data_IF_925864289777
#
_entry.id   IF_925864289777
#
_cell.length_a   1.000
_cell.length_b   1.000
_cell.length_c   1.000
_cell.angle_alpha   90.00
_cell.angle_beta   90.00
_cell.angle_gamma   90.00
#
_symmetry.space_group_name_H-M   'P 1'
#
loop_
_entity.id
_entity.type
_entity.pdbx_description
1 polymer ?
#
# COMPACT_ATOMS: atom_id res chain seq x y z
N UNK A 1 -16.67 3.27 -10.62
CA UNK A 1 -15.08 4.36 -10.91
C UNK A 1 -14.20 4.16 -11.82
N UNK A 2 -13.60 5.03 -12.49
CA UNK A 2 -13.00 4.55 -13.80
C UNK A 2 -11.52 5.30 -13.69
N UNK A 3 -11.48 6.46 -12.80
CA UNK A 3 -10.27 6.94 -12.41
C UNK A 3 -9.99 7.79 -10.88
N UNK A 4 -8.93 8.33 -10.62
CA UNK A 4 -8.97 8.85 -9.15
C UNK A 4 -9.70 10.20 -9.26
N UNK A 5 -10.25 10.64 -10.62
CA UNK A 5 -10.75 11.79 -10.02
C UNK A 5 -12.70 11.48 -9.07
N UNK A 6 -12.64 9.92 -9.89
CA UNK A 6 -14.25 9.37 -9.63
C UNK A 6 -14.20 9.31 -8.03
N UNK A 7 -13.08 8.85 -7.49
CA UNK A 7 -12.62 8.33 -6.25
C UNK A 7 -12.55 9.27 -5.57
N UNK A 8 -11.77 10.15 -5.99
CA UNK A 8 -11.84 12.07 -5.30
C UNK A 8 -13.69 12.51 -4.80
N UNK A 9 -14.37 12.33 -5.83
CA UNK A 9 -15.59 12.22 -5.53
C UNK A 9 -16.45 11.62 -4.57
N UNK A 10 -15.90 10.41 -5.13
CA UNK A 10 -16.67 9.21 -4.24
C UNK A 10 -16.31 9.61 -2.62
N UNK A 11 -15.25 9.85 -2.14
CA UNK A 11 -14.70 9.72 -0.90
C UNK A 11 -14.97 11.09 -0.09
N UNK A 12 -15.53 12.51 -0.94
CA UNK A 12 -15.68 13.68 -0.72
C UNK A 12 -17.47 12.95 -0.25
N UNK A 13 -18.22 12.62 -1.18
CA UNK A 13 -19.52 12.22 -0.84
C UNK A 13 -19.74 11.68 0.48
N UNK A 14 -18.63 11.45 1.05
CA UNK A 14 -18.60 10.83 2.58
C UNK A 14 -17.90 11.20 3.62
N UNK A 15 -17.75 12.24 3.23
CA UNK A 15 -16.77 13.10 4.49
C UNK A 15 -15.86 12.45 4.52
N UNK A 16 -15.22 11.83 3.84
CA UNK A 16 -13.82 11.32 3.68
C UNK A 16 -12.66 12.23 2.86
N UNK A 17 -13.04 13.06 3.02
CA UNK A 17 -11.93 13.90 2.26
C UNK A 17 -11.79 15.07 2.82
N UNK A 18 -10.26 15.66 2.93
CA UNK A 18 -9.84 16.75 4.02
C UNK A 18 -9.39 17.32 2.81
N UNK A 19 -9.75 18.72 2.64
CA UNK A 19 -8.93 19.57 1.54
C UNK A 19 -8.54 20.72 2.11
N UNK A 20 -7.07 20.71 0.95
CA UNK A 20 -6.53 21.86 1.96
C UNK A 20 -5.99 23.13 1.48
N UNK A 21 -6.99 23.77 1.19
CA UNK A 21 -6.64 25.44 0.51
C UNK A 21 -5.69 25.56 0.57
N UNK A 22 -5.03 26.66 1.87
CA UNK A 22 -3.85 27.32 1.69
C UNK A 22 -2.72 26.56 0.69
N UNK A 23 -2.00 27.79 0.02
CA UNK A 23 -0.58 27.15 -0.42
C UNK A 23 -0.05 26.83 0.28
N UNK A 24 0.47 25.50 -0.41
CA UNK A 24 2.12 25.07 0.58
C UNK A 24 3.23 24.58 -0.68
N UNK A 25 4.23 24.14 0.24
CA UNK A 25 5.47 24.09 -0.92
C UNK A 25 5.31 22.56 -1.02
N UNK A 26 6.20 21.99 -1.91
CA UNK A 26 6.38 20.63 -1.95
C UNK A 26 7.18 20.18 -1.09
N UNK A 27 8.00 20.95 -0.26
CA UNK A 27 8.58 20.58 0.73
C UNK A 27 8.08 20.33 2.41
N UNK A 28 6.75 21.16 1.82
CA UNK A 28 5.52 21.05 3.42
C UNK A 28 5.13 19.84 3.87
N UNK A 29 4.61 19.64 2.11
CA UNK A 29 3.90 17.80 1.76
C UNK A 29 3.88 16.54 3.01
N UNK A 30 5.59 16.25 2.86
CA UNK A 30 5.30 15.09 3.62
C UNK A 30 5.07 15.41 4.87
N UNK A 31 5.23 16.21 5.94
CA UNK A 31 5.39 16.63 7.03
C UNK A 31 3.43 16.72 7.48
N UNK A 32 3.02 17.21 6.08
CA UNK A 32 1.50 18.11 6.68
C UNK A 32 0.38 16.72 6.30
N UNK A 33 0.91 15.27 5.54
CA UNK A 33 1.00 14.04 5.33
C UNK A 33 1.05 12.92 6.74
N UNK A 34 2.09 13.45 7.44
CA UNK A 34 2.50 12.38 8.22
C UNK A 34 1.42 12.76 9.04
N UNK A 35 1.13 14.74 9.59
CA UNK A 35 0.09 14.71 10.87
C UNK A 35 -1.59 14.76 10.77
N UNK A 36 -1.68 15.07 9.08
CA UNK A 36 -2.57 15.23 8.81
C UNK A 36 -3.39 13.88 8.49
N UNK A 37 -2.46 12.49 8.60
CA UNK A 37 -2.81 11.28 8.33
C UNK A 37 -4.17 10.83 9.85
N UNK A 38 -3.27 11.35 10.83
CA UNK A 38 -4.55 10.95 11.84
C UNK A 38 -5.78 11.21 12.15
N UNK A 39 -6.26 12.28 11.29
CA UNK A 39 -7.73 12.10 10.46
C UNK A 39 -8.47 11.26 10.04
N UNK A 40 -7.80 10.35 9.44
CA UNK A 40 -8.10 9.09 8.77
C UNK A 40 -8.70 9.47 7.38
N UNK A 41 -8.50 10.99 6.72
CA UNK A 41 -8.84 11.14 5.65
C UNK A 41 -8.16 11.22 4.21
N UNK A 42 -8.60 11.13 3.24
CA UNK A 42 -8.22 11.45 1.92
C UNK A 42 -7.64 13.20 1.53
N UNK A 43 -6.57 13.35 1.75
CA UNK A 43 -6.29 14.60 2.06
C UNK A 43 -5.48 15.21 0.43
N UNK A 44 -6.28 16.57 0.29
CA UNK A 44 -6.23 16.71 -1.40
C UNK A 44 -5.29 18.40 -0.76
N UNK A 45 -4.52 18.49 -1.50
CA UNK A 45 -3.70 19.99 -1.48
C UNK A 45 -4.10 20.65 -2.57
N UNK A 46 -4.74 21.55 -2.93
CA UNK A 46 -5.23 21.84 -3.86
C UNK A 46 -4.69 23.29 -4.15
N UNK A 47 -3.82 24.11 -3.77
CA UNK A 47 -2.36 25.23 -4.37
C UNK A 47 -1.38 24.55 -4.12
N UNK A 48 -0.56 24.55 -4.73
CA UNK A 48 0.71 23.70 -4.74
C UNK A 48 1.51 24.83 -5.64
N UNK A 49 3.11 25.32 -4.40
CA UNK A 49 3.38 26.65 -5.00
C UNK A 49 4.39 26.25 -6.00
N UNK A 50 4.36 26.56 -7.10
CA UNK A 50 5.00 26.77 -8.49
C UNK A 50 4.72 25.65 -9.66
N UNK A 51 3.45 24.62 -8.99
CA UNK A 51 3.37 23.97 -9.79
C UNK A 51 1.23 24.10 -10.42
N UNK A 52 1.25 23.65 -11.55
CA UNK A 52 -0.16 23.79 -11.93
C UNK A 52 -0.86 22.39 -11.93
N UNK A 53 -0.28 21.76 -10.87
CA UNK A 53 -1.25 20.33 -10.31
C UNK A 53 -2.07 20.62 -9.01
N UNK A 54 -2.75 19.53 -8.70
CA UNK A 54 -3.44 19.43 -6.85
C UNK A 54 -2.54 18.17 -6.81
N UNK A 55 -2.29 18.08 -5.38
CA UNK A 55 -1.50 16.88 -5.22
C UNK A 55 -2.67 16.10 -3.90
N UNK A 56 -2.69 14.68 -4.23
CA UNK A 56 -3.32 14.47 -3.11
C UNK A 56 -2.59 12.68 -2.65
N UNK A 57 -2.95 12.67 -1.28
CA UNK A 57 -2.63 11.21 -0.57
C UNK A 57 -3.31 11.18 0.15
N UNK A 58 -2.63 10.11 1.24
CA UNK A 58 -3.76 8.94 2.33
C UNK A 58 -5.17 8.55 1.34
N UNK A 59 -4.82 7.97 0.13
CA UNK A 59 -6.11 7.46 -1.08
C UNK A 59 -6.73 6.52 0.46
N UNK A 60 -6.00 5.45 1.00
CA UNK A 60 -6.49 4.09 1.57
C UNK A 60 -5.86 4.61 3.02
N UNK A 61 -6.70 5.58 4.11
CA UNK A 61 -6.29 5.46 5.26
C UNK A 61 -6.58 4.30 6.24
N UNK A 62 -7.28 3.34 6.09
CA UNK A 62 -7.90 2.16 6.91
C UNK A 62 -8.28 1.01 5.82
N UNK A 63 -8.56 -0.24 6.17
CA UNK A 63 -8.92 -1.28 5.62
C UNK A 63 -10.09 -0.88 5.34
N UNK A 64 -11.31 -0.06 6.03
CA UNK A 64 -12.55 0.58 5.93
C UNK A 64 -12.63 1.11 4.40
N UNK A 65 -12.00 1.78 3.86
CA UNK A 65 -12.38 2.49 2.62
C UNK A 65 -12.24 1.34 1.62
N UNK A 66 -11.83 -0.13 1.51
CA UNK A 66 -11.83 -0.94 0.68
C UNK A 66 -13.67 -1.71 1.16
N UNK A 67 -13.75 -1.30 2.38
CA UNK A 67 -15.67 -1.84 2.32
C UNK A 67 -16.04 -1.14 1.83
N UNK A 68 -15.66 0.22 1.65
CA UNK A 68 -16.89 1.01 0.56
C UNK A 68 -16.78 0.97 -0.91
N UNK A 69 -15.43 0.73 -1.11
CA UNK A 69 -14.32 0.39 -2.69
C UNK A 69 -15.69 -0.67 -3.23
N UNK A 70 -15.36 -1.90 -2.61
CA UNK A 70 -16.41 -2.97 -3.19
C UNK A 70 -18.16 -3.28 -2.98
N UNK A 71 -17.93 -1.86 -1.61
CA UNK A 71 -19.48 -2.16 -1.40
C UNK A 71 -19.76 -3.80 -0.54
N UNK A 72 -18.85 -4.13 -0.32
CA UNK A 72 -19.03 -5.35 0.50
C UNK A 72 -18.97 -5.33 1.84
N UNK A 73 -19.86 -6.22 2.50
CA UNK A 73 -19.67 -6.40 4.44
C UNK A 73 -18.04 -7.30 4.59
N UNK A 74 -17.62 -8.20 4.17
CA UNK A 74 -16.53 -8.60 3.92
C UNK A 74 -15.36 -8.40 2.83
N UNK A 75 -14.71 -7.03 2.17
CA UNK A 75 -13.98 -6.69 1.60
C UNK A 75 -12.99 -7.69 1.33
N UNK A 76 -12.28 -8.45 2.36
CA UNK A 76 -11.35 -9.35 1.89
C UNK A 76 -11.92 -10.41 1.36
N UNK A 77 -13.14 -10.87 1.42
CA UNK A 77 -13.36 -12.21 0.75
C UNK A 77 -13.83 -11.54 -0.60
N UNK A 78 -14.77 -10.55 -0.94
CA UNK A 78 -14.59 -9.85 -2.02
C UNK A 78 -13.45 -9.88 -2.71
N UNK A 79 -12.22 -8.70 -2.44
CA UNK A 79 -11.16 -9.07 -3.03
C UNK A 79 -10.46 -10.74 -3.34
N UNK A 80 -10.32 -11.47 -2.63
CA UNK A 80 -10.24 -13.25 -3.56
C UNK A 80 -10.70 -13.20 -4.26
N UNK A 81 -12.28 -13.39 -4.08
CA UNK A 81 -12.92 -13.74 -5.06
C UNK A 81 -12.86 -12.90 -6.51
N UNK A 82 -12.69 -11.34 -6.82
CA UNK A 82 -12.12 -10.84 -7.74
C UNK A 82 -11.07 -10.53 -8.36
N UNK A 83 -9.61 -11.26 -7.71
CA UNK A 83 -8.77 -11.09 -8.18
C UNK A 83 -8.39 -12.69 -8.79
N UNK A 84 -9.44 -13.47 -8.80
CA UNK A 84 -9.97 -14.94 -9.38
C UNK A 84 -10.41 -14.78 -10.55
N UNK A 85 -10.79 -13.57 -11.28
CA UNK A 85 -11.32 -12.80 -12.45
C UNK A 85 -11.07 -12.05 -13.34
N UNK A 86 -10.91 -12.30 -14.52
CA UNK A 86 -10.87 -11.05 -15.24
C UNK A 86 -11.54 -10.74 -16.21
N UNK A 87 -11.33 -8.69 -16.26
CA UNK A 87 -12.17 -8.39 -17.78
C UNK A 87 -11.55 -8.09 -18.81
N UNK A 88 -11.88 -7.83 -19.66
CA UNK A 88 -11.18 -7.47 -21.17
C UNK A 88 -10.99 -6.26 -21.34
N UNK A 89 -10.00 -5.39 -21.43
CA UNK A 89 -9.45 -3.93 -21.57
C UNK A 89 -10.60 -3.55 -22.35
N UNK A 90 -10.79 -2.29 -22.14
CA UNK A 90 -11.75 -1.50 -23.07
C UNK A 90 -11.32 -0.37 -23.55
N UNK A 91 -10.82 -0.31 -25.25
CA UNK A 91 -10.34 0.75 -25.58
C UNK A 91 -11.35 2.20 -25.63
N UNK A 92 -10.45 3.14 -25.07
CA UNK A 92 -10.82 4.50 -25.28
C UNK A 92 -9.82 5.58 -25.57
N UNK A 93 -10.01 6.47 -26.83
CA UNK A 93 -9.38 7.98 -26.45
C UNK A 93 -9.34 8.64 -25.34
N UNK A 94 -8.75 9.62 -25.11
CA UNK A 94 -8.52 10.39 -24.30
C UNK A 94 -7.77 11.51 -24.12
N UNK A 95 -8.19 12.95 -24.50
CA UNK A 95 -7.39 14.59 -25.01
C UNK A 95 -6.95 14.24 -23.75
N UNK A 96 -5.29 14.54 -23.92
CA UNK A 96 -3.89 14.54 -23.43
C UNK A 96 -3.23 15.93 -23.38
N UNK A 97 -2.67 16.64 -22.69
CA UNK A 97 -1.76 17.70 -22.55
C UNK A 97 -0.30 17.19 -22.49
N UNK A 98 0.39 17.42 -23.38
CA UNK A 98 1.95 16.90 -23.72
C UNK A 98 2.28 17.68 -23.46
N UNK A 99 4.21 17.30 -22.72
CA UNK A 99 5.08 18.37 -22.75
C UNK A 99 6.61 17.27 -23.21
N UNK A 100 7.44 17.68 -24.02
CA UNK A 100 8.39 17.11 -24.33
C UNK A 100 9.19 17.35 -23.30
N UNK A 101 10.39 16.60 -23.03
CA UNK A 101 10.63 16.88 -21.27
C UNK A 101 12.67 16.72 -21.97
N UNK A 102 12.49 16.41 -23.03
CA UNK A 102 14.45 16.51 -23.78
C UNK A 102 14.70 18.06 -23.22
N UNK A 103 15.71 17.98 -22.59
CA UNK A 103 16.62 19.09 -21.97
C UNK A 103 15.78 19.85 -20.91
N UNK A 104 14.87 19.50 -20.47
CA UNK A 104 14.03 20.11 -19.36
C UNK A 104 14.00 19.45 -18.01
N UNK A 105 14.11 19.70 -16.77
CA UNK A 105 13.90 19.57 -16.13
C UNK A 105 12.77 18.92 -15.14
N UNK A 106 12.08 17.52 -14.54
CA UNK A 106 11.32 17.29 -14.33
C UNK A 106 10.84 17.80 -13.21
N UNK A 107 11.40 17.98 -12.16
CA UNK A 107 10.83 19.13 -11.00
C UNK A 107 10.76 20.31 -10.74
N UNK A 108 10.82 20.99 -12.17
CA UNK A 108 10.22 22.15 -12.83
C UNK A 108 8.57 22.01 -13.09
N UNK A 109 8.41 20.83 -13.40
CA UNK A 109 7.07 20.26 -13.99
C UNK A 109 6.49 19.34 -13.36
N UNK A 110 6.57 18.45 -11.99
CA UNK A 110 6.33 17.44 -11.42
C UNK A 110 6.74 17.88 -9.95
N UNK A 111 5.49 17.75 -8.74
CA UNK A 111 6.17 17.87 -7.82
C UNK A 111 6.68 16.73 -7.18
N UNK A 112 7.67 16.47 -7.46
CA UNK A 112 8.40 14.79 -6.33
C UNK A 112 9.02 15.29 -5.34
N UNK A 113 8.25 14.90 -4.35
CA UNK A 113 8.86 14.69 -3.30
C UNK A 113 9.87 14.10 -2.57
N UNK A 114 11.06 14.58 -1.71
CA UNK A 114 11.94 14.09 -0.85
C UNK A 114 10.99 14.23 0.41
N UNK A 115 10.74 12.70 0.98
CA UNK A 115 10.35 12.24 1.92
C UNK A 115 10.32 12.70 3.49
N UNK A 116 11.70 11.93 3.06
CA UNK A 116 12.58 11.59 4.27
C UNK A 116 14.29 12.74 4.18
N UNK A 117 14.38 13.23 5.68
CA UNK A 117 15.23 13.36 5.64
C UNK A 117 16.78 13.22 4.51
N UNK A 118 16.76 12.00 4.92
CA UNK A 118 17.90 11.01 4.86
C UNK A 118 17.98 11.00 2.90
N UNK A 119 16.81 11.22 2.78
CA UNK A 119 16.48 10.20 1.18
C UNK A 119 17.43 11.37 0.31
N UNK A 120 18.30 10.15 -0.39
CA UNK A 120 19.54 10.67 -1.59
C UNK A 120 18.59 11.59 -2.65
N UNK A 121 17.93 12.05 -3.01
CA UNK A 121 17.12 12.64 -4.14
C UNK A 121 15.01 12.42 -3.72
N UNK A 122 14.80 14.12 -4.44
CA UNK A 122 13.28 13.60 -4.29
C UNK A 122 12.76 11.89 -5.21
N UNK A 123 11.93 11.24 -4.62
CA UNK A 123 11.23 9.89 -5.29
C UNK A 123 9.76 10.12 -5.90
N UNK A 124 9.45 9.58 -7.12
CA UNK A 124 8.34 8.65 -7.19
C UNK A 124 7.78 7.65 -6.92
N UNK A 125 6.75 7.32 -5.36
CA UNK A 125 6.27 6.27 -5.05
C UNK A 125 5.60 5.83 -5.50
N UNK A 126 4.78 6.35 -6.41
CA UNK A 126 3.67 5.55 -6.82
C UNK A 126 3.70 5.59 -8.08
N UNK A 127 4.48 5.40 -8.75
CA UNK A 127 4.85 5.09 -10.14
C UNK A 127 3.99 3.66 -10.59
N UNK A 128 3.22 3.40 -11.37
CA UNK A 128 2.84 2.43 -11.81
C UNK A 128 3.54 1.81 -13.05
N UNK A 129 4.63 1.33 -13.36
CA UNK A 129 5.40 1.22 -14.77
C UNK A 129 5.03 0.02 -15.39
N UNK A 130 4.81 0.05 -16.52
CA UNK A 130 4.84 -0.62 -17.59
C UNK A 130 5.79 -0.96 -18.52
N UNK A 131 6.07 -2.43 -18.90
CA UNK A 131 7.43 -2.03 -19.84
C UNK A 131 6.38 -3.75 -20.72
N UNK A 132 7.02 -3.91 -21.63
CA UNK A 132 6.53 -5.43 -23.04
C UNK A 132 8.00 -5.94 -22.96
N UNK A 133 7.24 -7.32 -22.44
CA UNK A 133 8.53 -8.35 -23.01
C UNK A 133 9.11 -8.83 -24.39
N UNK A 134 10.23 -8.47 -24.59
CA UNK A 134 10.39 -8.86 -26.01
C UNK A 134 10.28 -9.87 -26.53
N UNK A 135 10.25 -11.32 -26.10
CA UNK A 135 9.97 -12.52 -26.29
C UNK A 135 8.77 -12.78 -26.65
N UNK A 136 7.74 -12.56 -25.59
CA UNK A 136 6.23 -12.51 -25.54
C UNK A 136 5.46 -11.96 -26.06
N UNK A 137 5.73 -10.49 -25.62
CA UNK A 137 4.76 -9.40 -25.96
C UNK A 137 3.54 -9.06 -25.10
N UNK A 138 3.58 -9.79 -24.07
CA UNK A 138 3.39 -9.45 -22.93
C UNK A 138 3.42 -8.37 -22.12
N UNK A 139 2.69 -7.39 -21.32
CA UNK A 139 2.68 -6.30 -20.68
C UNK A 139 3.13 -6.88 -19.31
N UNK A 140 4.11 -7.06 -19.16
CA UNK A 140 4.54 -6.56 -17.57
C UNK A 140 4.03 -5.10 -16.90
N UNK A 141 3.10 -5.17 -15.71
CA UNK A 141 3.28 -4.01 -14.46
C UNK A 141 3.52 -4.45 -13.50
N UNK A 142 3.98 -2.80 -12.34
CA UNK A 142 3.97 -3.06 -10.66
C UNK A 142 4.14 -1.68 -10.60
N UNK A 143 4.50 -1.71 -9.26
CA UNK A 143 4.90 -0.44 -8.64
C UNK A 143 6.06 -0.58 -7.85
N UNK A 144 7.05 0.74 -8.61
CA UNK A 144 8.48 0.31 -8.56
C UNK A 144 9.02 1.92 -8.20
N UNK A 145 9.44 2.37 -7.32
CA UNK A 145 9.73 3.35 -6.45
C UNK A 145 11.28 4.23 -7.43
N UNK A 146 11.06 5.48 -8.10
CA UNK A 146 11.46 6.08 -9.24
C UNK A 146 12.80 7.09 -8.49
N UNK A 147 13.77 7.15 -8.33
CA UNK A 147 14.84 8.41 -8.07
C UNK A 147 15.05 9.53 -8.72
N UNK A 148 14.79 10.62 -8.80
CA UNK A 148 15.39 11.47 -9.46
C UNK A 148 16.49 11.89 -9.27
N UNK A 149 17.44 11.70 -11.04
CA UNK A 149 18.53 11.72 -11.77
C UNK A 149 18.82 12.94 -12.04
N UNK A 150 18.46 14.17 -11.93
CA UNK A 150 18.90 15.55 -12.83
C UNK A 150 18.18 15.18 -13.86
N UNK A 151 17.36 16.46 -14.49
CA UNK A 151 16.85 16.88 -15.45
C UNK A 151 15.33 15.87 -16.04
N UNK A 152 15.51 15.20 -16.89
CA UNK A 152 14.76 13.89 -17.26
C UNK A 152 14.95 12.71 -16.73
N UNK A 153 15.99 12.21 -16.18
CA UNK A 153 16.54 10.74 -15.48
C UNK A 153 15.83 10.57 -14.57
N UNK A 154 15.55 9.27 -14.44
CA UNK A 154 15.14 8.74 -13.03
C UNK A 154 15.45 7.41 -12.88
N UNK A 155 16.39 7.37 -11.50
CA UNK A 155 16.65 5.82 -11.41
C UNK A 155 14.89 4.78 -11.04
N UNK A 156 15.27 3.99 -11.62
CA UNK A 156 13.96 2.94 -11.45
C UNK A 156 14.11 1.65 -11.10
N UNK A 157 13.86 1.40 -9.68
CA UNK A 157 14.32 -0.25 -8.89
C UNK A 157 13.06 -1.10 -9.31
N UNK A 158 13.86 -1.64 -9.80
CA UNK A 158 13.52 -3.30 -10.88
C UNK A 158 13.86 -4.00 -9.73
N UNK A 159 13.22 -4.55 -8.65
CA UNK A 159 13.63 -5.55 -8.19
C UNK A 159 13.01 -6.85 -7.94
N UNK A 160 11.33 -7.02 -8.39
CA UNK A 160 10.54 -7.74 -8.77
C UNK A 160 10.55 -8.16 -9.72
N UNK A 161 9.99 -9.47 -10.29
CA UNK A 161 9.18 -9.79 -11.35
C UNK A 161 7.87 -9.60 -11.18
N UNK A 162 7.44 -9.08 -12.73
CA UNK A 162 7.54 -9.19 -14.35
C UNK A 162 9.01 -8.42 -14.67
N UNK A 163 8.75 -6.90 -14.38
CA UNK A 163 9.92 -6.06 -14.85
C UNK A 163 11.45 -6.34 -14.69
N UNK A 164 11.53 -6.96 -13.51
CA UNK A 164 12.77 -7.01 -13.55
C UNK A 164 13.27 -8.32 -14.41
N UNK A 165 12.55 -9.37 -15.04
CA UNK A 165 13.18 -10.04 -15.78
C UNK A 165 12.78 -9.56 -17.09
N UNK A 166 11.95 -8.58 -17.44
CA UNK A 166 11.89 -7.98 -18.55
C UNK A 166 12.92 -6.88 -18.83
N UNK A 167 13.29 -6.48 -17.66
CA UNK A 167 14.83 -5.28 -17.85
C UNK A 167 15.80 -6.15 -18.72
N UNK A 168 15.96 -7.90 -17.48
CA UNK A 168 17.10 -8.19 -17.67
C UNK A 168 17.03 -9.01 -19.48
N UNK A 169 15.85 -9.19 -20.19
CA UNK A 169 15.78 -9.92 -21.18
C UNK A 169 16.22 -8.59 -22.25
N UNK A 170 16.04 -7.32 -22.20
CA UNK A 170 16.42 -6.51 -23.21
C UNK A 170 17.88 -5.76 -23.09
N UNK A 171 18.11 -5.96 -21.78
CA UNK A 171 19.53 -5.91 -21.02
C UNK A 171 20.51 -7.04 -21.90
N UNK A 172 20.30 -8.31 -22.28
CA UNK A 172 20.70 -9.41 -22.40
C UNK A 172 20.74 -9.50 -24.38
N UNK A 173 19.55 -8.47 -24.96
CA UNK A 173 19.79 -8.17 -25.88
C UNK A 173 20.68 -7.19 -26.45
N UNK A 174 21.35 -5.93 -25.96
CA UNK A 174 21.89 -4.86 -25.84
C UNK A 174 21.10 -3.87 -26.24
N UNK A 175 19.44 -3.98 -25.90
CA UNK A 175 18.68 -2.83 -26.00
C UNK A 175 17.86 -1.97 -24.94
N UNK A 176 17.44 -0.52 -25.60
CA UNK A 176 16.83 0.08 -24.71
C UNK A 176 15.53 -1.06 -24.43
N UNK A 177 14.73 -0.82 -23.22
CA UNK A 177 13.31 -0.96 -22.93
C UNK A 177 12.75 -0.08 -22.44
N UNK A 178 11.72 0.03 -23.58
CA UNK A 178 10.44 1.07 -23.76
C UNK A 178 9.13 1.00 -22.50
N UNK A 179 9.27 1.69 -21.84
CA UNK A 179 8.98 2.14 -20.53
C UNK A 179 7.61 3.21 -20.46
N UNK A 180 6.65 2.62 -20.49
CA UNK A 180 5.36 3.87 -19.59
C UNK A 180 5.29 3.92 -18.19
N UNK A 181 5.37 5.11 -17.50
CA UNK A 181 5.15 4.98 -16.08
C UNK A 181 3.56 5.53 -16.02
N UNK A 182 2.84 5.68 -14.97
CA UNK A 182 1.54 6.02 -14.66
C UNK A 182 1.32 6.54 -13.46
N UNK A 183 1.22 7.79 -12.93
CA UNK A 183 1.03 8.25 -11.62
C UNK A 183 -0.31 8.90 -11.76
N UNK A 184 -1.23 8.33 -10.54
CA UNK A 184 -2.73 9.21 -10.45
C UNK A 184 -3.54 8.45 -10.57
N UNK A 185 -3.84 6.83 -10.09
CA UNK A 185 -4.58 6.16 -10.57
C UNK A 185 -5.59 5.89 -9.55
N UNK A 186 -6.59 4.80 -9.74
CA UNK A 186 -7.44 5.36 -8.67
C UNK A 186 -7.01 3.94 -7.44
N UNK A 187 -7.52 3.56 -6.52
CA UNK A 187 -7.11 2.68 -5.51
C UNK A 187 -6.80 0.87 -5.92
N UNK A 188 -7.95 0.77 -6.27
CA UNK A 188 -8.29 -0.78 -6.95
C UNK A 188 -7.51 -0.74 -8.21
N UNK A 189 -7.06 -0.09 -8.74
CA UNK A 189 -6.32 -0.36 -9.98
C UNK A 189 -5.01 -0.29 -9.62
N UNK A 190 -4.37 0.86 -8.36
CA UNK A 190 -2.84 0.73 -7.76
C UNK A 190 -2.63 -0.48 -6.79
N UNK A 191 -4.06 -1.06 -5.95
CA UNK A 191 -3.92 -2.39 -5.43
C UNK A 191 -3.50 -3.59 -6.51
N UNK A 192 -4.08 -3.37 -7.28
CA UNK A 192 -4.28 -4.79 -8.33
C UNK A 192 -2.55 -4.51 -9.07
N UNK A 193 -2.05 -3.38 -9.04
CA UNK A 193 -0.44 -3.52 -9.89
C UNK A 193 0.68 -4.21 -8.66
N UNK A 194 0.34 -4.04 -7.62
CA UNK A 194 0.75 -4.82 -6.51
C UNK A 194 1.11 -6.43 -6.09
N UNK A 195 -0.23 -6.75 -6.61
CA UNK A 195 -0.49 -8.44 -6.73
C UNK A 195 0.56 -9.17 -7.57
N UNK A 196 0.71 -10.37 -6.98
CA UNK A 196 1.46 -11.50 -7.66
C UNK A 196 0.33 -12.13 -8.72
N UNK A 197 0.47 -12.26 -9.38
CA UNK A 197 -0.60 -12.56 -10.91
C UNK A 197 0.44 -14.02 -11.74
N UNK A 198 -0.44 -14.88 -12.18
CA UNK A 198 0.27 -15.83 -13.40
C UNK A 198 1.21 -15.32 -14.40
N UNK A 199 1.93 -15.71 -14.67
CA UNK A 199 2.65 -15.57 -15.62
C UNK A 199 1.74 -15.57 -17.21
N UNK A 200 1.74 -14.47 -18.04
CA UNK A 200 0.98 -14.05 -18.65
C UNK A 200 -0.46 -13.17 -18.98
N UNK A 201 -0.72 -13.09 -17.31
CA UNK A 201 -1.90 -12.66 -17.14
C UNK A 201 -1.60 -10.97 -16.95
N UNK A 202 -2.14 -9.94 -17.51
CA UNK A 202 -2.32 -8.78 -17.54
C UNK A 202 -3.15 -7.95 -15.95
N UNK A 203 -1.99 -7.43 -15.47
CA UNK A 203 -2.71 -6.90 -13.81
C UNK A 203 -4.05 -6.07 -14.75
N UNK A 204 -4.29 -5.47 -15.57
CA UNK A 204 -5.08 -4.60 -15.49
C UNK A 204 -6.93 -5.31 -16.14
N UNK A 205 -6.51 -6.42 -16.29
CA UNK A 205 -7.79 -7.48 -17.16
C UNK A 205 -7.70 -8.08 -15.21
N UNK A 206 -7.43 -8.20 -14.43
CA UNK A 206 -7.48 -8.52 -12.67
C UNK A 206 -8.31 -7.54 -12.04
N UNK A 207 -7.43 -6.19 -12.39
CA UNK A 207 -8.02 -5.29 -11.78
C UNK A 207 -9.31 -4.60 -12.36
N UNK A 208 -10.09 -5.45 -13.53
CA UNK A 208 -11.25 -5.20 -14.07
C UNK A 208 -12.32 -6.03 -13.61
N UNK A 209 -11.30 -7.45 -13.38
CA UNK A 209 -12.22 -8.63 -12.18
C UNK A 209 -12.80 -8.09 -11.39
N UNK A 210 -11.61 -7.50 -10.83
CA UNK A 210 -11.84 -6.98 -8.96
C UNK A 210 -12.91 -5.51 -9.59
N UNK A 211 -13.15 -4.84 -10.80
CA UNK A 211 -14.62 -3.48 -10.85
C UNK A 211 -15.34 -3.84 -11.34
N UNK A 212 -15.56 -5.38 -12.24
CA UNK A 212 -16.48 -6.04 -12.36
C UNK A 212 -16.45 -5.37 -13.35
N UNK A 213 -16.04 -4.83 -14.28
CA UNK A 213 -16.04 -4.47 -15.79
C UNK A 213 -14.55 -3.89 -16.09
N UNK A 214 -14.42 -4.05 -17.44
CA UNK A 214 -12.93 -3.75 -18.08
C UNK A 214 -12.26 -2.40 -18.10
N UNK A 215 -10.96 -2.29 -17.76
CA UNK A 215 -10.64 -1.26 -17.62
C UNK A 215 -10.57 -0.41 -18.60
N UNK A 216 -10.70 0.79 -18.62
CA UNK A 216 -10.22 1.82 -20.03
C UNK A 216 -8.84 1.92 -20.04
N UNK A 217 -8.16 1.58 -21.48
CA UNK A 217 -7.22 1.89 -21.82
C UNK A 217 -7.11 2.42 -23.14
N UNK A 218 -5.96 3.27 -23.09
CA UNK A 218 -5.79 4.12 -24.65
C UNK A 218 -4.18 3.61 -24.65
N UNK A 219 -3.39 3.71 -25.90
CA UNK A 219 -2.40 3.48 -26.44
C UNK A 219 -1.27 4.17 -25.71
N UNK A 220 0.05 3.66 -24.99
CA UNK A 220 1.33 4.99 -24.67
C UNK A 220 1.56 5.21 -26.40
N UNK A 221 1.92 6.99 -26.36
CA UNK A 221 2.20 7.28 -27.25
C UNK A 221 3.64 7.23 -27.70
N UNK A 222 4.73 6.54 -27.28
CA UNK A 222 5.97 6.57 -27.14
C UNK A 222 6.40 4.72 -27.58
N UNK A 223 5.25 4.25 -27.08
CA UNK A 223 5.49 2.38 -27.04
C UNK A 223 4.13 1.97 -27.67
N UNK A 224 3.77 0.96 -27.76
CA UNK A 224 2.84 0.11 -28.21
C UNK A 224 2.38 -0.54 -26.96
N UNK A 225 2.18 0.08 -25.71
CA UNK A 225 1.71 -0.60 -24.74
C UNK A 225 0.51 0.25 -24.01
N UNK A 226 -0.73 -0.69 -23.79
CA UNK A 226 -1.76 -0.04 -23.18
C UNK A 226 -1.57 0.16 -21.74
N UNK A 227 -2.14 1.53 -21.61
CA UNK A 227 -2.35 2.17 -20.07
C UNK A 227 -3.65 2.63 -19.61
N UNK A 228 -3.70 2.60 -18.56
CA UNK A 228 -5.34 3.35 -18.02
C UNK A 228 -5.52 4.39 -18.61
N UNK A 229 -6.18 4.90 -19.39
CA UNK A 229 -6.90 5.79 -19.68
C UNK A 229 -7.51 7.07 -18.80
N UNK A 230 -8.34 6.41 -17.26
CA UNK A 230 -8.35 7.29 -16.51
C UNK A 230 -7.03 7.77 -15.17
N UNK A 231 -5.66 7.55 -15.51
CA UNK A 231 -4.65 7.71 -14.83
C UNK A 231 -4.39 9.31 -15.52
N UNK A 232 -3.73 10.31 -14.00
CA UNK A 232 -3.40 11.59 -14.45
C UNK A 232 -2.42 12.08 -14.87
N UNK A 233 -1.44 10.87 -14.93
CA UNK A 233 -0.21 11.43 -15.73
C UNK A 233 0.99 10.27 -16.08
N UNK A 234 1.42 10.49 -16.93
CA UNK A 234 2.07 9.36 -17.91
C UNK A 234 3.52 10.23 -18.19
N UNK A 235 4.37 9.34 -17.98
CA UNK A 235 5.68 9.40 -18.48
C UNK A 235 6.03 8.31 -19.15
N UNK A 236 6.89 8.67 -20.14
CA UNK A 236 7.21 7.44 -21.50
C UNK A 236 8.51 7.85 -21.36
N UNK A 237 9.00 6.86 -22.22
CA UNK A 237 10.80 7.12 -22.39
C UNK A 237 11.24 5.56 -22.29
N UNK A 238 12.42 5.27 -22.24
CA UNK A 238 12.81 4.35 -22.18
C UNK A 238 14.40 3.72 -20.72
N UNK A 239 14.37 2.37 -20.25
CA UNK A 239 15.26 2.57 -19.78
C UNK A 239 16.45 2.14 -20.34
N UNK A 240 17.48 2.50 -19.86
CA UNK A 240 18.86 2.57 -20.79
C UNK A 240 19.64 1.95 -19.71
N UNK A 241 19.76 0.41 -20.64
CA UNK A 241 20.82 -0.78 -19.73
C UNK A 241 22.42 -0.41 -19.15
N UNK A 242 22.76 1.00 -19.79
CA UNK A 242 24.39 0.92 -19.97
C UNK A 242 24.18 2.27 -18.51
N UNK A 243 23.19 2.96 -18.20
CA UNK A 243 23.17 3.52 -16.73
C UNK A 243 22.33 2.97 -15.82
N UNK A 244 23.39 2.37 -14.79
CA UNK A 244 23.39 1.92 -13.66
C UNK A 244 23.71 2.15 -12.73
N UNK A 245 23.23 2.76 -11.57
CA UNK A 245 23.66 3.69 -10.13
C UNK A 245 22.86 2.72 -9.49
N UNK A 246 23.77 3.27 -8.18
CA UNK A 246 22.64 3.21 -7.04
C UNK A 246 21.71 4.08 -6.69
N UNK A 247 20.99 3.57 -6.14
CA UNK A 247 19.09 3.89 -5.48
C UNK A 247 19.23 3.99 -3.93
N UNK A 248 18.93 5.26 -3.58
CA UNK A 248 18.72 5.49 -2.74
C UNK A 248 20.10 6.19 -1.84
N UNK A 249 19.75 6.66 -0.42
CA UNK A 249 19.01 5.65 0.53
C UNK A 249 17.16 6.45 0.22
N UNK A 250 16.27 5.92 0.82
CA UNK A 250 15.07 6.00 0.49
C UNK A 250 14.23 5.48 1.87
N UNK A 251 13.53 6.43 2.98
CA UNK A 251 12.85 5.84 4.18
C UNK A 251 11.52 5.02 3.42
N UNK A 252 11.64 3.72 3.88
CA UNK A 252 11.54 2.63 3.44
C UNK A 252 10.24 2.60 4.46
N UNK A 253 8.78 1.49 4.16
CA UNK A 253 7.54 1.24 5.18
C UNK A 253 8.52 0.64 6.92
N UNK A 254 9.08 -0.25 6.50
CA UNK A 254 9.50 -0.62 7.67
C UNK A 254 10.26 0.27 8.60
N UNK A 255 10.24 1.68 8.59
CA UNK A 255 10.56 3.09 9.25
C UNK A 255 12.46 2.99 8.59
N UNK A 256 13.02 2.22 8.48
CA UNK A 256 14.24 2.32 7.97
C UNK A 256 14.89 2.83 6.49
N UNK A 257 16.04 3.48 6.34
CA UNK A 257 16.58 3.33 4.93
C UNK A 257 16.94 2.76 4.27
N UNK A 258 16.76 2.22 3.01
CA UNK A 258 16.86 1.64 2.19
C UNK A 258 17.90 1.50 0.82
N UNK A 259 18.72 0.89 0.37
CA UNK A 259 19.76 0.98 -0.66
C UNK A 259 19.92 0.16 -1.40
N UNK A 260 19.54 0.37 -2.92
CA UNK A 260 19.96 -0.79 -3.63
C UNK A 260 20.99 -0.30 -4.74
N UNK A 261 21.80 -1.41 -4.80
CA UNK A 261 22.92 -0.92 -5.24
C UNK A 261 23.31 -0.72 -6.77
N UNK A 262 22.12 -1.48 -7.50
CA UNK A 262 22.10 -1.45 -8.97
C UNK A 262 20.46 -1.34 -8.96
N UNK A 263 20.37 0.11 -9.25
CA UNK A 263 19.39 0.35 -10.34
C UNK A 263 19.36 0.92 -11.64
N UNK A 264 18.61 0.29 -12.98
CA UNK A 264 19.20 1.45 -14.00
C UNK A 264 18.57 2.99 -14.10
N UNK A 265 18.67 3.23 -15.21
CA UNK A 265 18.24 4.93 -15.30
C UNK A 265 17.04 4.65 -16.03
N UNK A 266 15.88 5.25 -15.99
CA UNK A 266 15.32 5.46 -17.13
C UNK A 266 15.06 7.19 -17.87
N UNK A 267 15.44 7.23 -18.41
CA UNK A 267 15.27 8.38 -19.44
C UNK A 267 14.01 8.61 -20.11
N UNK A 268 12.86 9.88 -19.50
CA UNK A 268 11.87 10.51 -20.10
C UNK A 268 11.83 11.33 -20.90
N UNK A 269 11.11 10.72 -22.44
CA UNK A 269 11.30 11.66 -23.35
C UNK A 269 9.63 12.96 -23.53
N UNK A 270 9.19 12.45 -22.56
CA UNK A 270 7.52 13.23 -22.77
C UNK A 270 6.70 12.75 -21.08
N UNK A 271 6.34 13.90 -21.11
CA UNK A 271 5.12 14.03 -20.04
C UNK A 271 3.63 14.26 -20.73
N UNK A 272 3.04 13.29 -20.69
CA UNK A 272 1.63 13.61 -20.61
C UNK A 272 0.67 13.67 -19.49
N UNK A 273 -0.81 14.69 -19.58
CA UNK A 273 -0.93 14.52 -18.16
C UNK A 273 -2.48 14.87 -18.65
N UNK A 274 -3.37 14.87 -17.71
CA UNK A 274 -5.25 14.98 -17.75
C UNK A 274 -5.11 16.96 -17.94
N UNK A 275 -6.17 17.78 -18.16
CA UNK A 275 -6.04 18.86 -17.87
C UNK A 275 -6.03 19.20 -16.55
N UNK A 276 -5.61 20.10 -16.09
CA UNK A 276 -5.45 20.39 -14.38
C UNK A 276 -5.24 19.35 -13.35
N UNK A 277 -4.24 18.50 -13.61
CA UNK A 277 -3.99 17.28 -13.14
C UNK A 277 -3.31 16.87 -11.44
N UNK A 278 -4.07 15.56 -10.99
CA UNK A 278 -3.31 15.26 -9.52
C UNK A 278 -2.47 14.71 -9.56
N UNK A 279 -1.20 14.91 -8.86
CA UNK A 279 0.00 14.71 -9.04
C UNK A 279 -0.25 13.45 -7.46
N UNK A 280 -0.05 12.01 -7.18
CA UNK A 280 -0.72 11.14 -6.47
C UNK A 280 0.68 10.75 -5.38
N UNK A 281 0.81 11.36 -4.38
CA UNK A 281 2.28 11.25 -3.70
C UNK A 281 1.89 10.16 -2.42
N UNK A 282 2.31 9.37 -1.93
CA UNK A 282 2.41 8.05 -1.15
C UNK A 282 4.25 8.59 -0.41
N UNK A 283 3.71 8.58 1.42
CA UNK A 283 4.79 8.33 1.82
C UNK A 283 4.66 7.09 2.58
N UNK A 284 6.20 6.67 2.16
CA UNK A 284 6.23 5.07 2.37
C UNK A 284 5.76 4.84 4.00
N UNK A 285 6.20 5.18 5.27
CA UNK A 285 5.80 5.02 6.27
C UNK A 285 4.57 5.55 6.94
N UNK A 286 3.50 5.76 5.73
CA UNK A 286 2.06 6.24 6.02
C UNK A 286 1.41 5.18 6.23
N UNK A 287 -0.01 5.73 6.98
CA UNK A 287 -1.42 4.83 6.77
C UNK A 287 -1.15 4.07 5.35
N UNK A 288 -1.38 4.99 4.02
CA UNK A 288 -1.85 4.32 3.38
C UNK A 288 -0.87 3.46 2.50
N UNK A 289 0.63 3.22 2.85
CA UNK A 289 1.34 2.24 2.33
C UNK A 289 0.96 1.43 3.46
N UNK A 290 0.93 1.25 4.67
CA UNK A 290 0.59 0.24 5.51
C UNK A 290 -0.84 -0.44 5.07
N UNK A 291 -1.78 0.13 4.79
CA UNK A 291 -3.11 -0.09 4.64
C UNK A 291 -3.17 -0.86 3.27
N UNK A 292 -2.18 -0.73 2.12
CA UNK A 292 -2.11 -1.82 0.88
C UNK A 292 -1.26 -2.78 1.38
N UNK A 293 -0.21 -2.67 1.96
CA UNK A 293 -0.11 -4.29 2.35
C UNK A 293 -0.28 -4.90 3.66
N UNK A 294 -1.08 -4.20 4.47
CA UNK A 294 -1.87 -5.42 5.13
C UNK A 294 -3.10 -5.92 4.94
N UNK A 295 -3.76 -5.03 4.19
CA UNK A 295 -5.22 -5.48 3.30
C UNK A 295 -5.13 -6.85 2.54
N UNK A 296 -3.88 -6.90 1.30
CA UNK A 296 -3.72 -8.18 0.70
C UNK A 296 -3.24 -9.20 1.48
N UNK A 297 -2.43 -9.00 2.68
CA UNK A 297 -1.98 -10.02 3.29
C UNK A 297 -2.68 -10.58 4.72
N UNK A 298 -4.16 -9.98 5.24
CA UNK A 298 -4.75 -9.88 5.54
C UNK A 298 -6.11 -11.15 4.90
N UNK A 299 -6.16 -10.84 3.65
CA UNK A 299 -7.37 -10.92 2.68
C UNK A 299 -6.84 -13.11 2.66
N UNK A 300 -5.41 -12.58 2.62
CA UNK A 300 -5.05 -14.63 2.11
C UNK A 300 -5.00 -15.20 3.70
N UNK A 301 -4.40 -14.38 4.59
CA UNK A 301 -4.33 -15.09 5.98
C UNK A 301 -5.87 -15.21 6.39
N UNK A 302 -6.67 -14.59 6.20
CA UNK A 302 -8.00 -14.91 6.59
C UNK A 302 -8.73 -16.32 5.78
N UNK A 303 -8.36 -16.56 4.83
CA UNK A 303 -8.54 -17.42 3.58
C UNK A 303 -8.19 -18.53 4.01
N UNK A 304 -6.64 -18.45 4.40
CA UNK A 304 -6.28 -19.51 4.78
C UNK A 304 -5.90 -20.24 6.34
N UNK A 305 -6.19 -19.35 7.24
CA UNK A 305 -6.35 -19.74 8.44
C UNK A 305 -7.52 -19.54 9.08
N UNK A 306 -8.47 -18.49 8.84
CA UNK A 306 -10.08 -19.12 9.25
C UNK A 306 -10.57 -20.31 9.28
N UNK A 307 -10.41 -20.75 8.14
CA UNK A 307 -10.63 -22.64 7.67
C UNK A 307 -10.11 -23.52 9.22
N UNK A 308 -9.30 -23.51 8.71
CA UNK A 308 -8.43 -23.85 10.10
C UNK A 308 -9.10 -23.87 11.41
N UNK A 309 -8.80 -22.57 11.98
CA UNK A 309 -9.80 -21.90 13.14
C UNK A 309 -10.61 -21.05 13.33
N UNK A 310 -11.97 -21.46 13.05
CA UNK A 310 -12.92 -21.44 12.59
C UNK A 310 -13.86 -20.35 14.23
N UNK A 311 -13.07 -20.50 15.09
CA UNK A 311 -13.20 -19.41 16.39
C UNK A 311 -12.07 -18.20 16.44
N UNK A 312 -11.49 -18.14 15.42
CA UNK A 312 -11.08 -16.95 15.05
C UNK A 312 -11.85 -15.60 14.95
N UNK A 313 -12.61 -14.85 15.80
CA UNK A 313 -13.34 -13.43 15.34
C UNK A 313 -13.18 -12.86 14.49
N UNK A 314 -11.65 -12.11 15.07
CA UNK A 314 -11.25 -11.25 14.18
C UNK A 314 -9.56 -11.20 14.46
N UNK A 315 -8.69 -10.17 13.07
CA UNK A 315 -7.37 -10.29 13.09
C UNK A 315 -7.52 -8.70 12.44
N UNK A 316 -6.39 -8.57 13.38
CA UNK A 316 -6.17 -6.76 13.38
C UNK A 316 -4.62 -6.52 13.44
N UNK A 317 -3.88 -5.92 11.60
CA UNK A 317 -2.46 -5.72 11.80
C UNK A 317 -2.78 -4.18 12.74
N UNK A 318 -1.23 -4.53 13.34
CA UNK A 318 -0.57 -2.90 14.20
C UNK A 318 -0.29 -2.54 13.25
N UNK A 319 -0.78 -1.27 13.04
CA UNK A 319 -0.21 0.14 12.31
C UNK A 319 1.34 0.30 12.07
N UNK A 320 1.95 1.03 11.18
CA UNK A 320 3.44 1.24 11.35
C UNK A 320 4.53 0.33 11.74
N UNK A 321 3.79 -1.28 11.64
CA UNK A 321 4.59 -2.48 11.56
C UNK A 321 4.65 -3.27 10.48
N UNK A 322 4.44 -2.64 9.36
CA UNK A 322 4.97 -3.30 7.97
C UNK A 322 4.61 -4.60 7.86
N UNK A 323 2.94 -4.75 8.82
CA UNK A 323 2.37 -6.29 9.07
C UNK A 323 3.04 -7.29 9.35
N UNK A 324 3.94 -6.82 10.58
CA UNK A 324 5.13 -7.68 11.21
C UNK A 324 4.09 -8.00 12.26
N UNK A 325 3.33 -7.17 12.87
CA UNK A 325 2.40 -7.28 14.37
C UNK A 325 1.15 -7.73 14.07
N UNK A 326 0.67 -8.94 14.69
CA UNK A 326 -0.47 -8.47 14.32
C UNK A 326 -1.29 -9.35 15.60
N UNK A 327 -2.93 -9.15 15.91
CA UNK A 327 -3.82 -9.36 16.88
C UNK A 327 -4.49 -10.28 16.46
N UNK A 328 -4.89 -10.94 16.77
CA UNK A 328 -5.84 -12.22 16.97
C UNK A 328 -7.01 -12.18 18.16
N UNK A 329 -8.45 -11.82 17.59
CA UNK A 329 -9.52 -11.95 18.66
C UNK A 329 -10.10 -13.26 18.33
N UNK A 330 -10.14 -14.13 19.41
CA UNK A 330 -10.98 -15.31 19.45
C UNK A 330 -11.97 -15.52 20.59
N UNK A 331 -13.05 -16.42 20.21
CA UNK A 331 -14.24 -17.22 20.81
C UNK A 331 -13.12 -18.14 21.98
N UNK A 332 -13.78 -18.53 22.80
CA UNK A 332 -13.07 -19.18 23.87
C UNK A 332 -13.15 -20.76 23.49
N UNK A 333 -11.45 -20.83 23.44
CA UNK A 333 -11.05 -22.58 23.39
C UNK A 333 -10.07 -22.79 24.01
N UNK A 334 -10.17 -24.69 23.97
CA UNK A 334 -8.44 -25.13 24.58
C UNK A 334 -7.15 -23.90 24.05
N UNK A 335 -6.27 -24.52 25.39
CA UNK A 335 -4.67 -23.71 25.18
C UNK A 335 -4.17 -24.39 24.16
N UNK A 336 -4.24 -25.77 23.49
CA UNK A 336 -3.42 -26.58 22.44
C UNK A 336 -3.93 -25.91 21.44
N UNK A 337 -5.10 -25.34 21.09
CA UNK A 337 -5.47 -25.00 19.84
C UNK A 337 -5.25 -23.75 19.56
N UNK A 338 -4.74 -22.74 20.82
CA UNK A 338 -4.31 -21.30 20.91
C UNK A 338 -3.29 -21.68 20.16
N UNK A 339 -2.24 -22.62 20.72
CA UNK A 339 -1.08 -22.44 20.59
C UNK A 339 -0.84 -23.19 18.79
N UNK A 340 -1.48 -24.07 18.33
CA UNK A 340 -1.62 -24.28 16.87
C UNK A 340 -1.96 -23.05 16.31
N UNK A 341 -3.02 -22.21 16.23
CA UNK A 341 -3.16 -20.98 15.98
C UNK A 341 -1.80 -20.08 15.41
N UNK A 342 -0.89 -19.62 16.99
CA UNK A 342 0.20 -19.06 17.36
C UNK A 342 1.16 -19.05 16.16
N UNK A 343 1.21 -20.70 16.32
CA UNK A 343 2.54 -21.10 15.28
C UNK A 343 2.21 -21.35 13.54
N UNK A 344 0.54 -21.95 13.66
CA UNK A 344 0.29 -20.96 12.20
C UNK A 344 0.04 -20.09 11.20
N UNK A 345 -0.12 -18.88 12.58
CA UNK A 345 0.30 -17.36 12.30
C UNK A 345 1.88 -17.26 11.97
N UNK A 346 2.97 -17.31 12.89
CA UNK A 346 4.24 -17.52 12.48
C UNK A 346 4.66 -18.19 11.58
N UNK A 347 3.81 -19.23 10.94
CA UNK A 347 4.52 -19.64 9.44
C UNK A 347 4.91 -18.40 8.60
N UNK A 348 3.79 -17.50 8.40
CA UNK A 348 4.04 -16.80 7.61
C UNK A 348 4.68 -15.69 7.52
N UNK A 349 5.44 -15.61 6.08
CA UNK A 349 6.73 -14.55 6.30
C UNK A 349 6.94 -13.16 6.84
N UNK A 350 5.51 -12.67 6.33
CA UNK A 350 5.25 -11.24 7.03
C UNK A 350 5.60 -11.20 8.56
N UNK A 351 4.81 -11.83 8.92
CA UNK A 351 4.05 -11.97 10.44
C UNK A 351 5.40 -12.73 11.02
N UNK A 352 5.92 -11.52 12.11
CA UNK A 352 7.27 -11.76 13.17
C UNK A 352 6.66 -11.79 14.91
N UNK A 353 5.40 -11.02 14.94
CA UNK A 353 4.98 -11.10 16.38
C UNK A 353 3.11 -11.78 16.59
N UNK A 354 2.91 -12.85 17.19
CA UNK A 354 0.91 -12.42 17.25
C UNK A 354 0.64 -12.43 18.57
N UNK A 355 -0.29 -11.71 19.10
CA UNK A 355 -0.82 -11.50 19.93
C UNK A 355 -2.43 -12.03 19.76
N UNK A 356 -2.71 -13.21 20.61
CA UNK A 356 -4.12 -13.90 20.60
C UNK A 356 -4.82 -13.05 22.07
N UNK A 357 -6.00 -12.88 22.09
CA UNK A 357 -6.67 -12.06 22.79
C UNK A 357 -7.97 -12.72 22.61
N UNK A 358 -9.19 -12.99 24.13
CA UNK A 358 -10.00 -12.93 24.03
C UNK A 358 -11.44 -12.11 23.09
N UNK A 359 -12.78 -11.91 22.91
CA UNK A 359 -13.40 -11.43 22.34
C UNK A 359 -13.93 -10.28 22.98
N UNK A 360 -13.50 -10.30 24.19
CA UNK A 360 -13.92 -9.29 25.28
C UNK A 360 -12.95 -8.07 24.95
N UNK A 361 -11.70 -7.77 24.57
CA UNK A 361 -10.69 -7.65 24.12
C UNK A 361 -10.71 -6.51 22.71
N UNK A 362 -10.82 -5.57 22.62
CA UNK A 362 -11.01 -4.67 21.52
C UNK A 362 -8.94 -4.75 20.61
N UNK A 363 -8.79 -5.44 19.74
CA UNK A 363 -7.93 -5.77 19.08
C UNK A 363 -7.16 -4.66 18.37
N UNK A 364 -7.71 -3.43 18.10
CA UNK A 364 -7.87 -1.94 17.25
C UNK A 364 -7.25 -1.24 18.77
N UNK A 365 -7.64 -1.28 19.45
CA UNK A 365 -6.70 -0.53 20.95
C UNK A 365 -5.82 -0.88 21.84
N UNK A 366 -4.31 -0.82 21.20
CA UNK A 366 -3.64 -1.20 22.01
C UNK A 366 -3.44 -1.46 23.71
N UNK A 367 -4.09 -0.24 23.93
CA UNK A 367 -4.05 -0.08 25.58
C UNK A 367 -4.68 -1.34 26.41
N UNK A 368 -5.63 -2.30 25.60
CA UNK A 368 -6.94 -2.86 25.88
C UNK A 368 -6.12 -4.45 25.53
N UNK A 369 -5.06 -4.54 24.38
CA UNK A 369 -4.53 -5.40 24.41
C UNK A 369 -3.19 -5.41 25.50
N UNK A 370 -2.83 -4.37 25.53
CA UNK A 370 -1.78 -4.21 26.94
C UNK A 370 -1.98 -4.55 28.59
N UNK A 371 -3.19 -4.27 28.80
CA UNK A 371 -4.52 -4.65 29.59
C UNK A 371 -4.20 -6.39 29.34
N UNK A 372 -4.67 -6.58 28.59
CA UNK A 372 -5.16 -8.16 28.40
C UNK A 372 -3.75 -8.87 28.62
N UNK A 373 -2.53 -8.21 28.39
CA UNK A 373 -1.08 -8.98 28.36
C UNK A 373 -0.79 -8.61 29.59
N UNK A 374 -0.81 -8.02 30.65
CA UNK A 374 -0.60 -7.78 32.13
C UNK A 374 -1.06 -8.85 32.81
N UNK A 375 -2.65 -8.45 32.66
CA UNK A 375 -3.24 -9.28 33.31
C UNK A 375 -3.80 -10.96 33.02
N UNK A 376 -3.57 -11.41 32.24
CA UNK A 376 -3.89 -12.73 31.33
C UNK A 376 -2.40 -13.71 30.83
N UNK A 377 -1.16 -13.12 30.74
CA UNK A 377 -0.19 -13.62 30.31
C UNK A 377 0.95 -14.14 31.33
N UNK A 378 1.22 -15.11 31.13
CA UNK A 378 2.45 -15.73 32.33
C UNK A 378 3.84 -15.87 31.34
N UNK A 379 4.40 -15.33 31.11
CA UNK A 379 5.30 -15.27 30.21
C UNK A 379 6.39 -16.14 30.33
N UNK A 380 6.70 -16.58 31.55
CA UNK A 380 7.12 -18.50 31.33
C UNK A 380 6.78 -19.29 30.60
N UNK A 381 4.89 -19.21 30.73
CA UNK A 381 3.78 -20.37 29.86
C UNK A 381 3.26 -20.04 28.63
N UNK A 382 3.60 -18.54 28.46
CA UNK A 382 2.36 -17.99 27.50
C UNK A 382 2.82 -17.20 26.34
N UNK A 383 4.25 -17.21 26.32
CA UNK A 383 4.87 -16.84 24.96
C UNK A 383 5.86 -18.53 24.51
N UNK A 384 5.81 -18.19 23.30
CA UNK A 384 6.69 -19.17 22.13
C UNK A 384 7.42 -18.13 21.46
N UNK A 385 8.72 -18.17 21.50
CA UNK A 385 9.77 -18.01 20.40
C UNK A 385 10.16 -18.93 19.72
N UNK A 386 9.98 -18.32 18.30
CA UNK A 386 10.67 -19.16 17.76
C UNK A 386 12.14 -18.86 16.20
N UNK A 387 12.97 -19.34 16.90
CA UNK A 387 14.17 -18.84 16.34
C UNK A 387 14.38 -18.94 15.03
N UNK A 388 15.28 -18.61 14.15
CA UNK A 388 15.63 -18.84 12.49
C UNK A 388 14.50 -18.95 11.46
N UNK A 389 13.49 -18.47 11.45
CA UNK A 389 12.19 -18.35 10.37
C UNK A 389 12.66 -17.92 9.65
N UNK A 390 11.52 -18.18 8.18
CA UNK A 390 11.59 -17.03 7.40
C UNK A 390 10.94 -15.42 7.46
N UNK A 391 11.78 -14.40 7.67
CA UNK A 391 11.34 -12.74 7.47
C UNK A 391 10.88 -12.63 6.02
N UNK A 392 10.81 -11.42 5.74
CA UNK A 392 10.11 -10.66 5.07
C UNK A 392 11.69 -9.94 4.26
N UNK A 393 12.08 -9.25 3.07
CA UNK A 393 12.44 -8.56 2.89
C UNK A 393 13.09 -7.05 2.89
N UNK A 394 11.68 -6.78 3.31
CA UNK A 394 11.73 -5.64 4.21
C UNK A 394 12.18 -5.59 5.97
N UNK A 395 12.40 -6.55 6.25
CA UNK A 395 12.40 -6.77 7.70
C UNK A 395 14.17 -6.46 7.64
N UNK A 396 14.64 -5.62 8.76
CA UNK A 396 16.14 -4.96 8.82
C UNK A 396 16.85 -5.95 9.11
N UNK A 397 16.32 -7.03 9.91
CA UNK A 397 17.06 -8.13 10.36
C UNK A 397 16.94 -9.32 9.78
N UNK A 398 16.21 -9.33 8.36
CA UNK A 398 16.36 -10.91 7.56
C UNK A 398 17.64 -10.33 6.74
N UNK A 399 18.23 -9.61 6.73
CA UNK A 399 19.44 -9.33 5.57
C UNK A 399 20.90 -9.88 6.05
N UNK A 400 20.71 -10.78 7.10
CA UNK A 400 21.85 -11.84 7.46
C UNK A 400 21.86 -12.92 7.03
N UNK A 401 20.61 -13.46 6.35
CA UNK A 401 20.79 -14.67 5.62
C UNK A 401 20.20 -15.89 6.72
N UNK A 402 20.38 -15.63 7.97
CA UNK A 402 19.81 -16.62 9.52
C UNK A 402 18.51 -16.67 9.67
N UNK A 403 17.59 -16.11 9.49
CA UNK A 403 16.79 -16.18 9.44
C UNK A 403 15.89 -14.87 10.56
N UNK A 404 15.03 -14.76 11.06
CA UNK A 404 14.38 -13.88 11.65
C UNK A 404 13.51 -14.74 13.14
N UNK A 405 13.81 -14.07 14.50
CA UNK A 405 13.02 -14.72 15.69
C UNK A 405 12.33 -14.27 15.82
N UNK A 406 11.19 -14.90 15.40
CA UNK A 406 9.45 -14.49 16.03
C UNK A 406 9.31 -15.37 17.09
N UNK A 407 7.40 -14.22 17.95
CA UNK A 407 7.26 -14.51 19.17
C UNK A 407 5.66 -14.80 18.52
N UNK A 408 5.15 -15.51 19.32
CA UNK A 408 3.62 -15.42 19.31
C UNK A 408 3.31 -15.66 21.17
N UNK A 409 1.88 -14.99 21.68
CA UNK A 409 1.86 -14.59 23.02
C UNK A 409 0.63 -15.18 22.83
N UNK A 410 0.23 -15.87 23.99
CA UNK A 410 -1.70 -16.01 24.54
C UNK A 410 -1.97 -15.04 25.50
N UNK A 411 -2.48 -14.08 25.63
CA UNK A 411 -2.86 -13.28 26.13
C UNK A 411 -4.73 -13.59 26.56
N UNK A 412 -5.11 -14.71 25.89
CA UNK A 412 -6.47 -15.22 26.60
C UNK A 412 -6.32 -15.72 28.11
N UNK A 413 -7.70 -15.70 28.58
CA UNK A 413 -8.30 -16.34 30.06
C UNK A 413 -7.62 -17.96 29.82
N UNK A 414 -7.63 -18.46 29.07
CA UNK A 414 -7.15 -20.25 28.77
C UNK A 414 -8.20 -20.74 29.27
N UNK A 415 -9.64 -20.52 29.33
CA UNK A 415 -10.64 -20.87 30.06
C UNK A 415 -10.87 -21.13 31.67
N UNK A 416 -9.31 -20.27 32.03
CA UNK A 416 -9.51 -20.03 33.53
C UNK A 416 -10.72 -19.28 34.19
N UNK A 417 -11.12 -19.38 35.16
CA UNK A 417 -12.34 -18.61 36.02
C UNK A 417 -11.59 -17.36 36.22
N UNK A 418 -11.78 -16.11 35.27
CA UNK A 418 -11.83 -15.07 35.83
C UNK A 418 -12.96 -14.25 36.25
N UNK A 419 -13.22 -13.35 37.21
CA UNK A 419 -14.11 -12.64 36.90
C UNK A 419 -14.31 -11.49 35.90
N UNK A 420 -15.23 -11.42 35.45
CA UNK A 420 -15.99 -10.22 34.18
C UNK A 420 -15.16 -9.50 34.44
N UNK A 421 -14.51 -8.63 32.85
CA UNK A 421 -14.05 -7.30 32.81
C UNK A 421 -15.09 -6.42 33.31
N UNK A 422 -14.77 -5.28 34.16
CA UNK A 422 -15.46 -4.10 34.53
C UNK A 422 -15.79 -3.41 33.29
N UNK A 423 -17.18 -3.28 33.09
CA UNK A 423 -17.24 -2.17 32.10
C UNK A 423 -17.93 -1.31 32.90
N UNK A 424 -17.94 0.25 32.53
CA UNK A 424 -18.09 1.57 32.77
C UNK A 424 -19.76 1.21 32.89
N UNK A 425 -21.07 1.77 33.76
CA UNK A 425 -22.16 1.15 33.76
C UNK A 425 -22.66 1.98 31.97
N UNK A 426 -24.08 1.56 31.23
CA UNK A 426 -24.25 2.34 30.30
C UNK A 426 -25.29 3.47 30.83
N UNK A 427 -24.46 4.66 30.22
CA UNK A 427 -26.02 5.77 30.70
C UNK A 427 -26.52 5.94 29.25
N UNK A 428 -27.06 6.99 29.40
CA UNK A 428 -28.32 7.74 28.60
C UNK A 428 -27.10 7.98 27.14
N UNK A 429 -27.10 7.24 25.98
CA UNK A 429 -26.33 7.46 25.08
C UNK A 429 -26.68 8.90 24.24
N UNK A 430 -28.02 9.54 24.50
CA UNK A 430 -28.31 10.38 23.72
C UNK A 430 -27.39 12.16 24.04
N UNK A 431 -27.71 11.51 25.23
CA UNK A 431 -26.98 12.19 26.68
C UNK A 431 -25.95 13.03 26.73
N UNK A 432 -25.68 11.69 26.28
CA UNK A 432 -23.47 11.98 26.39
C UNK A 432 -22.98 12.22 25.23
N UNK A 433 -23.71 11.57 23.91
CA UNK A 433 -23.35 12.12 22.56
C UNK A 433 -23.58 13.83 22.74
N UNK A 434 -24.95 14.23 23.28
CA UNK A 434 -25.19 15.80 22.94
C UNK A 434 -23.97 16.59 24.00
N UNK A 435 -23.40 15.77 25.02
CA UNK A 435 -22.29 16.50 26.04
C UNK A 435 -20.72 16.46 25.12
N UNK A 436 -20.50 15.35 24.81
CA UNK A 436 -19.22 14.75 24.28
C UNK A 436 -19.23 15.84 23.13
N UNK A 437 -20.40 16.18 22.08
CA UNK A 437 -20.48 17.68 21.03
C UNK A 437 -20.15 19.12 21.96
N UNK A 438 -20.73 19.41 23.12
CA UNK A 438 -20.73 20.39 22.92
C UNK A 438 -19.20 20.88 23.95
N UNK A 439 -18.57 19.61 24.60
CA UNK A 439 -17.59 19.57 25.28
C UNK A 439 -16.37 19.48 24.16
N UNK A 440 -16.55 19.88 22.81
CA UNK A 440 -15.33 19.82 22.06
C UNK A 440 -14.47 18.35 22.00
N UNK A 441 -15.05 16.99 22.33
CA UNK A 441 -14.77 15.69 22.29
C UNK A 441 -14.92 15.15 21.07
N UNK A 442 -14.16 14.55 20.39
CA UNK A 442 -13.98 13.71 19.68
C UNK A 442 -15.32 12.04 19.40
N UNK A 443 -15.92 12.01 19.11
CA UNK A 443 -17.17 11.01 19.07
C UNK A 443 -16.01 10.01 18.51
#
# INVERSE_FOLDING_TARGET
MDSLRDYIAFVKKRDLLLEVEDQVTREDVPELIERLSATKKVLLFKNLKRYRCSLVANLVPSHEVFRHLFNAENPYQFFLEGIKKTAKKVKAERKLEAVSVKGRDLLELLPILKHYEKDSAPFITTSVVSARDPDSGVVGRGIHRMEYRGKNRMGIALLNPPLVDIYRKHKAKGERMPVTVTVGVDPILFLSMALKVQPGTDKLEVAGGLKGKGIKVMQSFDSPIDVPAGAEMYLEGYVDPDDVRRDGPLGEISGYYMTNKESPTMVVNRLSYQTSPIYHALLPTSLEGDTYLTFVSRAHIEETVKKLFPFIADITFVQKTFGSSVIVSIKPTDRSRIRNLILSMLAFPMIKKVIVVDEDVDPSDLRDVEWALVTRCLADKDIVILPELQGQPIDPQAEHGLGVAKMGIDATTQGKTFEEKARIAAGSRKNIERILKSAGGVC
#
